data_IF_271317898397
#
_entry.id   IF_271317898397
#
_cell.length_a   1.000
_cell.length_b   1.000
_cell.length_c   1.000
_cell.angle_alpha   90.00
_cell.angle_beta   90.00
_cell.angle_gamma   90.00
#
_symmetry.space_group_name_H-M   'P 1'
#
loop_
_entity.id
_entity.type
_entity.pdbx_description
1 polymer ?
#
# COMPACT_ATOMS: atom_id res chain seq x y z
N UNK A 1 46.90 14.98 -1.69
CA UNK A 1 47.05 13.21 -1.86
C UNK A 1 45.35 12.70 -2.81
N UNK A 2 45.78 12.61 -4.39
CA UNK A 2 44.02 12.61 -5.33
C UNK A 2 43.77 10.88 -5.26
N UNK A 3 42.52 10.86 -5.01
CA UNK A 3 42.00 9.48 -5.32
C UNK A 3 42.10 8.81 -6.64
N UNK A 4 41.74 7.70 -6.73
CA UNK A 4 41.46 7.02 -7.70
C UNK A 4 39.65 5.96 -7.79
N UNK A 5 38.96 6.54 -8.41
CA UNK A 5 37.60 5.87 -9.30
C UNK A 5 37.82 4.37 -9.27
N UNK A 6 36.75 3.53 -9.17
CA UNK A 6 36.88 1.92 -9.56
C UNK A 6 36.03 1.73 -10.95
N UNK A 7 36.73 1.65 -11.88
CA UNK A 7 35.66 0.61 -13.08
C UNK A 7 36.51 0.04 -13.77
N UNK A 8 36.56 -1.65 -13.24
CA UNK A 8 37.35 -2.63 -13.33
C UNK A 8 36.63 -4.10 -13.05
N UNK A 9 35.93 -4.61 -13.57
CA UNK A 9 35.65 -6.02 -13.48
C UNK A 9 34.42 -6.50 -14.33
N UNK A 10 34.38 -6.50 -15.78
CA UNK A 10 33.82 -7.37 -16.29
C UNK A 10 34.50 -7.81 -17.68
N UNK A 11 34.97 -9.00 -17.54
CA UNK A 11 35.58 -9.92 -18.13
C UNK A 11 36.01 -11.41 -17.34
N UNK A 12 35.33 -12.49 -17.32
CA UNK A 12 35.36 -13.60 -17.01
C UNK A 12 34.11 -14.31 -17.14
N UNK A 13 33.67 -15.09 -18.19
CA UNK A 13 33.76 -16.41 -18.36
C UNK A 13 33.13 -16.53 -19.65
N UNK A 14 34.28 -17.11 -20.44
CA UNK A 14 34.22 -17.94 -21.70
C UNK A 14 35.69 -18.19 -22.45
N UNK A 15 35.86 -19.00 -22.00
CA UNK A 15 37.09 -20.23 -22.69
C UNK A 15 37.06 -21.22 -21.64
N UNK A 16 36.87 -22.53 -22.50
CA UNK A 16 37.64 -23.81 -22.56
C UNK A 16 36.68 -24.91 -23.96
N UNK A 17 37.29 -24.78 -24.74
CA UNK A 17 37.27 -25.57 -25.76
C UNK A 17 38.65 -25.53 -26.92
N UNK A 18 39.79 -26.49 -26.79
CA UNK A 18 40.68 -26.62 -27.91
C UNK A 18 40.78 -26.69 -29.02
N UNK A 19 41.46 -26.41 -30.39
CA UNK A 19 41.25 -26.57 -32.01
C UNK A 19 41.83 -27.59 -32.65
N UNK A 20 41.19 -27.87 -33.54
CA UNK A 20 41.91 -29.09 -34.97
C UNK A 20 39.99 -29.14 -35.83
N UNK A 21 40.09 -29.04 -37.00
CA UNK A 21 41.67 -28.49 -38.20
C UNK A 21 40.14 -27.87 -39.32
N UNK A 22 41.37 -27.01 -40.35
CA UNK A 22 40.61 -26.54 -41.55
C UNK A 22 39.79 -27.26 -42.69
N UNK A 23 39.46 -26.77 -43.55
CA UNK A 23 38.99 -26.84 -44.40
C UNK A 23 37.54 -26.20 -45.18
N UNK A 24 37.75 -25.73 -46.22
CA UNK A 24 36.93 -24.13 -47.15
C UNK A 24 35.41 -24.40 -47.04
N UNK A 25 35.12 -23.64 -47.29
CA UNK A 25 33.11 -22.73 -48.13
C UNK A 25 33.68 -23.66 -49.61
N UNK A 26 32.17 -23.91 -49.95
CA UNK A 26 32.52 -23.49 -51.44
C UNK A 26 30.51 -22.85 -51.15
N UNK A 27 30.53 -22.21 -51.87
CA UNK A 27 29.19 -21.38 -52.24
C UNK A 27 28.14 -22.20 -53.26
N UNK A 28 27.12 -21.82 -53.31
CA UNK A 28 26.31 -21.97 -54.09
C UNK A 28 25.03 -21.97 -54.24
N UNK A 29 23.84 -21.35 -54.10
CA UNK A 29 22.28 -21.72 -54.27
C UNK A 29 21.64 -22.99 -54.99
N UNK A 30 20.91 -23.91 -54.01
CA UNK A 30 19.82 -24.44 -54.93
C UNK A 30 18.17 -24.47 -54.02
N UNK A 31 17.40 -23.94 -54.41
CA UNK A 31 16.08 -24.20 -54.43
C UNK A 31 15.46 -25.06 -53.86
N UNK A 32 14.49 -25.13 -52.79
CA UNK A 32 13.76 -25.91 -52.17
C UNK A 32 13.38 -26.88 -50.93
N UNK A 33 13.19 -26.38 -50.60
CA UNK A 33 12.17 -27.24 -49.45
C UNK A 33 11.15 -26.28 -48.80
N UNK A 34 9.88 -26.50 -48.63
CA UNK A 34 8.85 -26.11 -48.54
C UNK A 34 8.60 -26.02 -46.82
N UNK A 35 9.21 -25.21 -45.46
CA UNK A 35 8.67 -25.39 -44.66
C UNK A 35 7.72 -24.06 -44.38
N UNK A 36 6.93 -23.97 -44.25
CA UNK A 36 5.59 -22.40 -44.08
C UNK A 36 5.91 -22.22 -42.06
N UNK A 37 6.72 -21.56 -41.92
CA UNK A 37 7.17 -21.08 -40.46
C UNK A 37 5.66 -20.30 -40.56
N UNK A 38 4.94 -20.70 -39.85
CA UNK A 38 3.55 -19.58 -39.10
C UNK A 38 3.97 -18.25 -38.96
N UNK A 39 4.93 -17.62 -39.54
CA UNK A 39 4.80 -16.41 -38.70
C UNK A 39 3.87 -15.64 -38.29
N UNK A 40 3.58 -15.75 -36.98
CA UNK A 40 3.20 -14.95 -36.25
C UNK A 40 3.08 -13.56 -36.75
N UNK A 41 2.27 -13.06 -37.85
CA UNK A 41 1.56 -12.30 -37.81
C UNK A 41 1.03 -11.20 -36.82
N UNK A 42 1.57 -10.72 -36.03
CA UNK A 42 0.76 -9.63 -34.68
C UNK A 42 -0.01 -9.20 -35.61
N UNK A 43 -1.23 -9.16 -35.95
CA UNK A 43 -1.95 -7.92 -36.88
C UNK A 43 -2.78 -7.33 -36.09
N UNK A 44 -1.64 -5.82 -36.34
CA UNK A 44 -2.12 -5.06 -35.84
C UNK A 44 -3.21 -4.54 -35.74
N UNK A 45 -4.38 -4.83 -34.92
CA UNK A 45 -5.70 -4.07 -34.81
C UNK A 45 -5.50 -3.04 -34.78
N UNK A 46 -6.00 -2.00 -35.63
CA UNK A 46 -6.87 -0.68 -36.13
C UNK A 46 -6.49 -0.01 -34.19
N UNK A 47 -5.72 0.83 -34.23
CA UNK A 47 -5.94 1.50 -32.82
C UNK A 47 -7.27 2.20 -32.96
N UNK A 48 -7.89 1.11 -31.87
CA UNK A 48 -9.29 1.26 -31.55
C UNK A 48 -8.94 2.38 -29.96
N UNK A 49 -8.01 2.59 -30.36
CA UNK A 49 -7.42 3.31 -28.60
C UNK A 49 -7.80 4.60 -28.64
N UNK A 50 -9.09 5.05 -28.20
CA UNK A 50 -9.33 6.75 -27.74
C UNK A 50 -8.43 7.32 -27.34
N UNK A 51 -8.35 8.71 -28.83
CA UNK A 51 -7.09 9.97 -28.97
C UNK A 51 -8.04 11.02 -27.17
N UNK A 52 -8.64 10.64 -26.60
CA UNK A 52 -8.76 11.26 -25.85
C UNK A 52 -8.71 10.28 -23.82
N UNK A 53 -7.84 10.17 -22.87
CA UNK A 53 -7.86 9.11 -22.57
C UNK A 53 -9.17 9.54 -21.23
N UNK A 54 -9.78 8.50 -20.96
CA UNK A 54 -10.88 8.62 -19.72
C UNK A 54 -10.84 9.27 -18.44
N UNK A 55 -11.21 10.26 -18.79
CA UNK A 55 -10.70 11.29 -17.30
C UNK A 55 -11.66 11.01 -16.09
N UNK A 56 -10.66 11.04 -15.08
CA UNK A 56 -11.64 10.64 -13.61
C UNK A 56 -12.36 11.76 -13.01
N UNK A 57 -13.64 11.45 -12.67
CA UNK A 57 -14.96 12.26 -12.58
C UNK A 57 -14.04 13.74 -11.89
N UNK A 58 -13.68 13.99 -10.68
CA UNK A 58 -13.60 14.95 -10.03
C UNK A 58 -12.01 15.94 -11.03
N UNK A 59 -11.26 15.23 -11.65
CA UNK A 59 -10.26 15.82 -12.61
C UNK A 59 -11.22 16.45 -14.05
N UNK A 60 -12.64 15.93 -14.21
CA UNK A 60 -13.22 16.15 -15.66
C UNK A 60 -13.90 17.52 -14.77
N UNK A 61 -14.47 17.48 -14.21
CA UNK A 61 -15.10 18.59 -13.31
C UNK A 61 -14.80 19.83 -13.30
N UNK A 62 -13.31 19.85 -12.68
CA UNK A 62 -12.22 20.40 -12.85
C UNK A 62 -11.87 21.34 -13.41
N UNK A 63 -11.41 20.19 -14.63
CA UNK A 63 -10.92 20.61 -15.94
C UNK A 63 -12.51 22.00 -16.68
N UNK A 64 -13.61 21.12 -16.28
CA UNK A 64 -14.49 22.35 -16.94
C UNK A 64 -14.82 23.28 -16.01
N UNK A 65 -14.48 23.37 -14.87
CA UNK A 65 -14.83 24.61 -14.06
C UNK A 65 -13.59 25.87 -14.60
N UNK A 66 -12.17 25.28 -14.72
CA UNK A 66 -11.06 26.36 -15.29
C UNK A 66 -11.23 26.47 -16.78
N UNK A 67 -11.87 25.82 -17.71
CA UNK A 67 -12.24 26.32 -19.06
C UNK A 67 -13.51 27.24 -19.08
N UNK A 68 -14.41 27.65 -18.20
CA UNK A 68 -15.62 28.49 -17.82
C UNK A 68 -14.84 29.54 -16.93
N UNK A 69 -14.32 29.53 -16.16
CA UNK A 69 -13.21 30.51 -15.96
C UNK A 69 -11.56 31.25 -16.60
N UNK A 70 -11.55 30.71 -17.49
CA UNK A 70 -10.95 30.78 -18.68
C UNK A 70 -11.55 31.87 -19.86
N UNK A 71 -12.89 31.00 -20.10
CA UNK A 71 -13.61 31.45 -21.10
C UNK A 71 -14.28 33.39 -20.58
N UNK A 72 -14.75 33.39 -18.95
CA UNK A 72 -14.72 34.26 -18.50
C UNK A 72 -13.72 35.36 -19.01
N UNK A 73 -12.18 35.28 -18.83
CA UNK A 73 -11.50 35.97 -18.86
C UNK A 73 -10.79 36.37 -17.50
N UNK A 74 -10.97 35.24 -16.24
CA UNK A 74 -10.44 35.48 -14.78
C UNK A 74 -8.98 34.78 -14.82
N UNK A 75 -8.48 34.43 -15.97
CA UNK A 75 -6.76 34.37 -15.69
C UNK A 75 -6.28 35.29 -15.92
N UNK A 76 -5.13 35.78 -15.09
CA UNK A 76 -3.81 36.80 -15.44
C UNK A 76 -2.75 36.10 -14.79
N UNK A 77 -1.69 36.77 -15.98
CA UNK A 77 -0.06 36.14 -15.64
C UNK A 77 -0.18 36.41 -14.55
N UNK A 78 0.01 37.49 -13.60
CA UNK A 78 -0.25 37.51 -11.77
C UNK A 78 -0.29 36.39 -11.17
N UNK A 79 -1.30 35.70 -11.82
CA UNK A 79 -1.35 34.67 -10.74
C UNK A 79 -0.43 33.24 -11.03
N UNK A 80 0.27 33.62 -11.74
CA UNK A 80 1.37 32.25 -12.18
C UNK A 80 2.48 32.44 -10.98
N UNK A 81 2.69 31.44 -10.25
CA UNK A 81 3.65 31.21 -9.35
C UNK A 81 5.32 32.00 -10.06
N UNK A 82 6.27 32.78 -9.81
CA UNK A 82 7.27 33.84 -10.26
C UNK A 82 7.01 34.72 -11.06
N UNK A 83 5.82 34.92 -11.69
CA UNK A 83 5.60 35.84 -12.47
C UNK A 83 6.14 37.10 -12.45
N UNK A 84 6.54 37.82 -13.04
CA UNK A 84 7.30 39.18 -13.07
C UNK A 84 7.30 39.69 -14.16
N UNK A 85 6.56 41.20 -14.29
CA UNK A 85 5.91 41.65 -15.69
C UNK A 85 7.55 42.13 -16.31
N UNK A 86 8.08 41.93 -17.91
CA UNK A 86 9.09 42.08 -18.32
C UNK A 86 10.20 41.08 -18.41
N UNK A 87 10.02 40.30 -17.51
CA UNK A 87 11.40 39.37 -17.41
C UNK A 87 10.96 37.96 -17.79
N UNK A 88 11.99 37.30 -17.89
CA UNK A 88 11.87 35.83 -18.06
C UNK A 88 11.43 34.68 -16.36
N UNK A 89 10.52 33.79 -16.97
CA UNK A 89 10.74 32.73 -16.04
C UNK A 89 11.95 32.96 -15.52
N UNK A 90 12.14 32.66 -14.18
CA UNK A 90 13.08 32.14 -13.32
C UNK A 90 13.04 30.80 -13.35
N UNK A 91 14.10 30.01 -13.44
CA UNK A 91 13.94 28.48 -12.73
C UNK A 91 13.63 28.07 -11.35
N UNK A 92 14.31 29.24 -10.35
CA UNK A 92 14.03 29.20 -9.02
C UNK A 92 12.72 28.65 -8.40
N UNK A 93 11.67 29.50 -8.71
CA UNK A 93 10.37 28.89 -8.11
C UNK A 93 9.75 27.48 -8.30
N UNK A 94 10.03 26.68 -9.98
CA UNK A 94 9.86 25.78 -10.38
C UNK A 94 11.38 24.92 -10.10
N UNK A 95 12.26 25.00 -9.60
CA UNK A 95 12.74 24.04 -8.69
C UNK A 95 12.70 24.30 -7.20
N UNK A 96 12.19 24.40 -6.53
CA UNK A 96 11.75 24.82 -5.54
C UNK A 96 9.99 24.56 -4.81
N UNK A 97 9.30 24.94 -5.66
CA UNK A 97 8.07 24.20 -5.77
C UNK A 97 7.74 22.42 -5.43
N UNK A 98 7.12 22.16 -4.20
CA UNK A 98 6.71 20.90 -4.33
C UNK A 98 5.68 20.35 -4.76
N UNK A 99 5.80 19.00 -5.31
CA UNK A 99 4.57 18.01 -6.03
C UNK A 99 3.26 18.34 -5.75
N UNK A 100 3.84 18.12 -3.95
CA UNK A 100 2.23 18.62 -3.23
C UNK A 100 1.80 19.81 -3.31
N UNK A 101 2.28 21.10 -3.48
CA UNK A 101 1.57 22.57 -3.82
C UNK A 101 1.25 21.70 -5.70
N UNK A 102 1.73 21.08 -6.39
CA UNK A 102 0.72 20.95 -7.60
C UNK A 102 0.00 20.00 -7.58
N UNK A 103 -0.10 18.92 -6.73
CA UNK A 103 -1.35 17.94 -7.13
C UNK A 103 -2.17 18.34 -6.87
N UNK A 104 -2.43 18.86 -5.69
CA UNK A 104 -4.27 19.15 -5.26
C UNK A 104 -4.62 20.87 -6.71
N UNK A 105 -3.74 21.17 -7.05
CA UNK A 105 -4.08 22.33 -8.39
C UNK A 105 -4.14 21.29 -9.83
N UNK A 106 -3.70 20.12 -10.25
CA UNK A 106 -3.99 19.59 -11.34
C UNK A 106 -5.26 18.43 -10.61
N UNK A 107 -5.31 17.60 -9.90
CA UNK A 107 -6.71 17.05 -9.69
C UNK A 107 -7.62 17.09 -8.91
N UNK A 108 -7.44 18.87 -8.45
CA UNK A 108 -8.94 19.14 -7.51
C UNK A 108 -9.03 18.38 -6.22
N UNK A 109 -8.06 17.88 -5.86
CA UNK A 109 -8.58 17.44 -4.71
C UNK A 109 -7.04 16.82 -3.79
N UNK A 110 -7.02 16.52 -2.32
CA UNK A 110 -6.24 15.99 -1.76
C UNK A 110 -6.09 14.58 -1.54
N UNK A 111 -5.21 13.68 -1.55
CA UNK A 111 -4.82 12.16 -1.13
C UNK A 111 -4.23 12.51 0.15
N UNK A 112 -3.82 11.05 0.86
CA UNK A 112 -3.03 10.75 1.47
C UNK A 112 -2.78 10.07 2.93
N UNK A 113 -2.66 8.84 3.30
CA UNK A 113 -2.93 8.42 4.72
C UNK A 113 -1.82 8.59 5.53
N UNK A 114 -1.02 10.13 5.22
CA UNK A 114 0.04 10.06 6.20
C UNK A 114 -0.28 10.55 7.79
N UNK A 115 0.07 10.53 8.64
CA UNK A 115 -0.27 10.31 10.15
C UNK A 115 -1.40 10.20 10.54
N UNK A 116 -1.95 10.45 11.43
CA UNK A 116 -2.78 9.99 12.39
C UNK A 116 -4.21 11.29 12.51
N UNK A 117 -4.42 12.32 11.39
CA UNK A 117 -4.90 13.35 10.96
C UNK A 117 -6.34 12.91 11.28
N UNK A 118 -7.22 13.74 11.16
CA UNK A 118 -9.24 13.39 11.09
C UNK A 118 -9.28 12.49 9.79
N UNK A 119 -9.52 10.82 9.30
CA UNK A 119 -10.24 9.95 8.46
C UNK A 119 -11.14 10.85 7.77
N UNK A 120 -11.28 10.92 6.22
CA UNK A 120 -11.93 11.31 5.74
C UNK A 120 -12.59 10.48 4.55
N UNK A 121 -12.13 10.10 3.92
CA UNK A 121 -12.10 9.10 2.92
C UNK A 121 -11.92 7.43 2.66
N UNK A 122 -12.16 6.48 2.78
CA UNK A 122 -11.57 4.94 2.23
C UNK A 122 -12.03 4.58 0.96
N UNK A 123 -11.90 3.46 1.01
CA UNK A 123 -12.53 2.91 -0.17
C UNK A 123 -12.31 1.23 0.09
N UNK A 124 -13.52 0.28 0.73
CA UNK A 124 -13.20 -0.85 0.76
C UNK A 124 -13.82 -1.68 -0.48
N UNK A 125 -13.76 -3.43 -0.57
CA UNK A 125 -13.98 -4.16 -1.72
C UNK A 125 -14.89 -4.52 -1.58
N UNK A 126 -15.99 -5.00 -2.91
CA UNK A 126 -16.72 -5.91 -2.73
C UNK A 126 -16.25 -7.33 -2.52
N UNK A 127 -16.91 -7.67 -1.49
CA UNK A 127 -17.21 -9.03 -0.98
C UNK A 127 -18.06 -10.25 -2.03
N UNK A 128 -17.26 -11.14 -2.16
CA UNK A 128 -17.85 -12.37 -3.44
C UNK A 128 -16.90 -13.36 -2.74
N UNK A 129 -17.83 -14.86 -3.48
CA UNK A 129 -17.53 -15.86 -3.09
C UNK A 129 -16.10 -16.10 -3.82
N UNK A 130 -15.20 -15.53 -4.26
CA UNK A 130 -14.29 -15.68 -4.89
C UNK A 130 -12.81 -15.76 -3.89
N UNK A 131 -13.39 -14.68 -2.59
CA UNK A 131 -12.72 -15.01 -1.38
C UNK A 131 -12.12 -16.58 -0.58
N UNK A 132 -12.83 -17.29 -1.69
CA UNK A 132 -13.59 -19.05 -0.52
C UNK A 132 -13.11 -19.94 -2.37
N UNK A 133 -12.14 -19.97 -2.75
CA UNK A 133 -11.55 -20.78 -3.99
C UNK A 133 -11.67 -22.35 -3.36
N UNK A 134 -12.29 -23.28 -3.67
CA UNK A 134 -11.63 -24.48 -3.70
C UNK A 134 -10.26 -25.33 -3.27
N UNK A 135 -9.50 -24.73 -4.30
CA UNK A 135 -8.17 -24.96 -4.07
C UNK A 135 -7.39 -24.72 -3.12
N UNK A 136 -7.80 -23.64 -2.26
CA UNK A 136 -7.25 -23.43 -0.75
C UNK A 136 -7.02 -24.48 -0.06
N UNK A 137 -7.91 -25.43 0.02
CA UNK A 137 -7.46 -26.71 0.87
C UNK A 137 -7.33 -27.61 0.37
N UNK A 138 -6.49 -27.47 -0.88
CA UNK A 138 -5.90 -28.95 -1.47
C UNK A 138 -4.25 -29.31 -0.65
N UNK A 139 -4.39 -28.04 -0.14
CA UNK A 139 -2.62 -28.63 0.41
C UNK A 139 -2.47 -26.73 1.00
N UNK A 140 -3.03 -27.33 2.91
CA UNK A 140 -2.93 -26.13 3.63
C UNK A 140 -1.31 -25.98 4.15
N UNK A 141 -1.06 -26.54 3.53
CA UNK A 141 0.97 -26.42 4.01
C UNK A 141 1.31 -25.56 3.49
N UNK A 142 1.15 -25.64 1.77
CA UNK A 142 1.52 -24.30 0.74
C UNK A 142 0.65 -22.95 1.26
N UNK A 143 -0.72 -22.98 1.19
CA UNK A 143 -1.80 -22.10 1.54
C UNK A 143 -2.12 -21.60 2.98
N UNK A 144 -1.16 -22.01 4.04
CA UNK A 144 -1.34 -21.18 5.22
C UNK A 144 -1.55 -20.56 5.70
N UNK A 145 -3.18 -20.92 6.37
CA UNK A 145 -3.79 -20.14 7.80
C UNK A 145 -3.92 -20.03 8.66
N UNK A 146 -4.54 -18.54 9.06
CA UNK A 146 -3.87 -17.99 10.24
C UNK A 146 -4.85 -18.81 11.60
N UNK A 147 -5.70 -19.17 10.73
CA UNK A 147 -6.78 -19.36 12.00
C UNK A 147 -7.84 -21.03 11.80
N UNK A 148 -8.74 -20.75 11.10
CA UNK A 148 -9.57 -21.72 10.46
C UNK A 148 -9.25 -22.18 9.03
N UNK A 149 -10.01 -23.46 8.54
CA UNK A 149 -10.05 -23.80 7.12
C UNK A 149 -10.32 -22.87 5.97
N UNK A 150 -10.47 -23.09 4.86
CA UNK A 150 -10.91 -21.88 3.94
C UNK A 150 -12.54 -21.96 3.54
N UNK A 151 -12.50 -23.50 3.92
CA UNK A 151 -14.14 -24.13 3.68
C UNK A 151 -14.64 -23.36 4.80
N UNK A 152 -14.16 -22.96 6.08
CA UNK A 152 -15.08 -22.56 7.48
C UNK A 152 -15.27 -21.06 7.17
N UNK A 153 -15.09 -20.19 5.94
CA UNK A 153 -15.33 -19.04 5.90
C UNK A 153 -16.87 -18.61 5.35
N UNK A 154 -17.67 -18.01 6.17
CA UNK A 154 -19.08 -17.80 5.72
C UNK A 154 -19.14 -16.16 5.26
N UNK A 155 -19.22 -16.58 3.91
CA UNK A 155 -18.86 -14.83 2.97
C UNK A 155 -20.30 -14.02 2.94
N UNK A 156 -21.85 -15.03 3.10
CA UNK A 156 -22.99 -14.14 3.65
C UNK A 156 -22.33 -13.26 5.21
N UNK A 157 -21.57 -13.60 6.00
CA UNK A 157 -21.34 -13.37 7.36
C UNK A 157 -20.36 -12.37 6.94
N UNK A 158 -19.15 -11.92 6.06
CA UNK A 158 -18.58 -11.51 5.64
C UNK A 158 -18.89 -10.31 5.00
N UNK A 159 -19.60 -10.48 4.07
CA UNK A 159 -20.25 -9.73 4.04
C UNK A 159 -21.44 -8.45 4.87
N UNK A 160 -22.06 -8.99 5.73
CA UNK A 160 -23.22 -7.85 6.74
C UNK A 160 -21.99 -7.76 7.37
N UNK A 161 -20.56 -8.28 8.05
CA UNK A 161 -19.57 -7.60 8.56
C UNK A 161 -18.68 -6.13 8.12
N UNK A 162 -18.57 -6.58 6.38
CA UNK A 162 -18.41 -5.52 5.79
C UNK A 162 -19.18 -4.27 5.61
N UNK A 163 -20.33 -4.62 5.32
CA UNK A 163 -21.90 -3.57 5.50
C UNK A 163 -21.82 -2.92 6.80
N UNK A 164 -21.96 -3.28 8.12
CA UNK A 164 -21.56 -3.25 9.25
C UNK A 164 -20.58 -1.70 9.92
N UNK A 165 -19.52 -2.67 8.93
CA UNK A 165 -18.01 -1.80 8.83
C UNK A 165 -18.54 -0.26 8.05
N UNK A 166 -18.70 -0.77 7.18
CA UNK A 166 -19.28 1.39 5.94
C UNK A 166 -20.10 1.60 6.96
N UNK A 167 -21.32 1.31 7.33
CA UNK A 167 -22.04 2.14 8.29
C UNK A 167 -21.75 2.70 9.57
N UNK A 168 -20.53 1.81 10.14
CA UNK A 168 -20.25 2.60 11.37
C UNK A 168 -18.64 3.65 11.04
N UNK A 169 -18.40 3.88 9.51
CA UNK A 169 -17.53 4.67 9.10
C UNK A 169 -18.39 5.63 8.56
N UNK A 170 -19.69 5.58 8.05
CA UNK A 170 -20.66 6.92 7.43
C UNK A 170 -20.86 7.79 8.59
N UNK A 171 -21.54 7.10 9.63
CA UNK A 171 -22.22 7.42 11.01
C UNK A 171 -21.11 8.49 11.56
N UNK A 172 -19.76 8.31 11.12
CA UNK A 172 -18.61 9.21 11.85
C UNK A 172 -18.42 9.95 10.63
N UNK A 173 -19.11 10.58 9.46
CA UNK A 173 -18.52 11.22 8.58
C UNK A 173 -17.30 10.93 7.39
N UNK A 174 -17.10 9.67 7.53
CA UNK A 174 -16.31 8.80 6.43
C UNK A 174 -16.52 8.54 5.03
N UNK A 175 -16.26 9.37 4.05
CA UNK A 175 -16.88 8.66 2.61
C UNK A 175 -16.10 7.21 2.58
N UNK A 176 -16.94 6.46 2.40
CA UNK A 176 -16.79 5.29 2.27
C UNK A 176 -16.87 4.92 0.25
N UNK A 177 -16.15 4.28 -0.19
CA UNK A 177 -16.18 3.65 -1.82
C UNK A 177 -16.07 2.36 -1.76
N UNK A 178 -16.52 1.49 -2.88
CA UNK A 178 -16.68 0.42 -3.12
C UNK A 178 -15.90 -0.16 -4.09
N UNK A 179 -15.12 -0.98 -4.10
CA UNK A 179 -14.54 -1.30 -5.64
C UNK A 179 -14.85 -3.05 -5.69
N UNK A 180 -14.87 -3.04 -6.66
CA UNK A 180 -15.36 -4.74 -7.64
C UNK A 180 -14.43 -4.81 -8.51
N UNK A 181 -13.91 -5.84 -8.27
CA UNK A 181 -13.14 -6.85 -9.09
C UNK A 181 -13.85 -7.54 -9.82
N UNK A 182 -13.33 -7.70 -11.37
CA UNK A 182 -13.84 -8.58 -12.38
C UNK A 182 -14.10 -9.88 -12.02
N UNK A 183 -15.34 -10.65 -12.17
CA UNK A 183 -15.02 -12.19 -11.73
C UNK A 183 -14.88 -12.71 -12.63
N UNK A 184 -14.01 -13.92 -12.18
CA UNK A 184 -13.17 -14.08 -10.74
C UNK A 184 -12.26 -13.42 -11.53
N UNK A 185 -11.65 -13.07 -10.13
CA UNK A 185 -10.68 -12.10 -10.06
C UNK A 185 -9.20 -12.58 -10.38
N UNK A 186 -8.26 -11.81 -11.09
CA UNK A 186 -7.28 -12.60 -11.74
C UNK A 186 -5.90 -12.15 -11.05
N UNK A 187 -5.10 -12.72 -10.76
CA UNK A 187 -3.79 -13.28 -10.40
C UNK A 187 -2.52 -13.12 -11.24
N UNK A 188 -1.18 -12.76 -11.24
CA UNK A 188 -0.20 -13.27 -11.93
C UNK A 188 -0.51 -15.01 -12.50
N UNK A 189 -0.60 -15.70 -11.05
CA UNK A 189 -0.40 -17.11 -11.09
C UNK A 189 -2.02 -17.84 -11.05
N UNK A 190 -3.02 -17.39 -11.57
CA UNK A 190 -4.49 -17.96 -11.56
C UNK A 190 -5.25 -16.91 -10.47
N UNK A 191 -6.44 -17.46 -10.11
CA UNK A 191 -7.44 -16.67 -9.27
C UNK A 191 -7.00 -16.00 -8.48
N UNK A 192 -7.21 -14.79 -8.44
CA UNK A 192 -6.67 -13.75 -7.13
C UNK A 192 -7.28 -14.09 -5.78
N UNK A 193 -6.45 -13.76 -5.04
CA UNK A 193 -7.04 -14.14 -3.25
C UNK A 193 -6.75 -12.90 -2.18
N UNK A 194 -7.81 -12.90 -1.67
CA UNK A 194 -8.25 -12.64 -0.77
C UNK A 194 -8.23 -10.45 -1.18
N UNK A 195 -9.25 -10.52 -2.10
CA UNK A 195 -9.16 -9.13 -2.69
C UNK A 195 -10.30 -8.46 -1.82
N UNK A 196 -10.55 -8.74 -0.50
CA UNK A 196 -10.90 -7.63 0.83
C UNK A 196 -10.27 -6.99 1.56
N UNK A 197 -8.90 -7.33 0.85
CA UNK A 197 -7.65 -6.50 1.78
C UNK A 197 -7.21 -5.40 0.76
N UNK A 198 -8.41 -4.45 1.62
CA UNK A 198 -8.39 -3.14 0.32
C UNK A 198 -7.06 -2.01 0.74
N UNK A 199 -6.44 -2.28 1.66
CA UNK A 199 -5.34 -1.79 2.34
C UNK A 199 -4.08 -1.81 1.02
N UNK A 200 -3.72 -2.78 0.16
CA UNK A 200 -3.05 -3.19 -0.63
C UNK A 200 -2.64 -1.67 -1.46
N UNK A 201 -3.92 -0.82 -1.35
CA UNK A 201 -4.42 0.23 -2.07
C UNK A 201 -3.56 1.37 -1.20
N UNK A 202 -1.92 1.37 -0.74
CA UNK A 202 -1.66 2.59 -0.15
C UNK A 202 -1.21 3.99 -1.04
N UNK A 203 -2.07 4.68 -0.24
CA UNK A 203 -1.99 6.13 -0.68
C UNK A 203 -0.93 7.29 0.33
N UNK A 204 -0.08 7.65 -0.36
CA UNK A 204 0.87 8.69 0.38
C UNK A 204 0.18 9.92 -0.18
N UNK A 205 0.65 11.11 0.63
CA UNK A 205 0.14 12.74 0.08
C UNK A 205 0.90 12.77 -1.79
N UNK A 206 -0.04 13.10 -2.62
CA UNK A 206 0.12 13.32 -4.05
C UNK A 206 -0.28 12.08 -4.88
N UNK A 207 -0.51 10.32 -4.22
CA UNK A 207 -0.45 9.84 -4.94
C UNK A 207 -0.51 8.38 -4.35
N UNK A 208 -0.81 6.91 -4.91
CA UNK A 208 -0.93 5.42 -4.30
C UNK A 208 0.69 5.23 -4.57
N UNK A 209 0.68 4.13 -4.09
CA UNK A 209 2.19 3.16 -4.34
C UNK A 209 2.47 1.87 -4.81
N UNK A 210 2.75 1.10 -5.32
CA UNK A 210 2.60 -0.22 -5.89
C UNK A 210 3.45 -1.25 -5.46
N UNK A 211 2.91 -2.17 -3.97
CA UNK A 211 3.87 -2.89 -3.12
C UNK A 211 4.49 -3.93 -4.21
N UNK A 212 5.29 -4.10 -3.77
CA UNK A 212 6.00 -5.67 -4.07
C UNK A 212 5.52 -7.31 -2.95
N UNK A 213 4.66 -8.30 -3.21
CA UNK A 213 4.74 -8.90 -2.57
C UNK A 213 5.99 -10.35 -2.17
N UNK A 214 6.18 -10.49 -0.83
CA UNK A 214 7.10 -11.30 -0.38
C UNK A 214 6.37 -12.54 0.09
N UNK A 215 4.84 -12.53 0.20
CA UNK A 215 4.32 -13.70 0.60
C UNK A 215 2.65 -13.76 -0.29
N UNK A 216 2.48 -14.86 -0.84
CA UNK A 216 0.84 -14.92 -1.31
C UNK A 216 1.29 -14.67 -2.58
N UNK A 217 1.50 -16.02 -3.57
CA UNK A 217 1.75 -15.28 -5.18
C UNK A 217 0.46 -14.71 -5.78
N UNK A 218 -0.62 -15.47 -5.09
CA UNK A 218 -2.11 -15.24 -5.79
C UNK A 218 -2.77 -13.82 -5.30
N UNK A 219 -1.62 -13.12 -4.52
CA UNK A 219 -1.79 -11.51 -4.39
C UNK A 219 -1.84 -10.51 -5.59
N UNK A 220 -0.65 -10.91 -6.29
CA UNK A 220 -0.10 -10.14 -7.45
C UNK A 220 -1.12 -10.00 -8.21
N UNK A 221 -1.21 -8.66 -8.49
CA UNK A 221 -2.21 -7.99 -9.46
C UNK A 221 -3.30 -7.32 -8.51
N UNK A 222 -3.16 -7.30 -7.43
CA UNK A 222 -4.12 -6.74 -6.36
C UNK A 222 -4.34 -5.72 -6.39
N UNK A 223 -2.67 -5.32 -5.78
CA UNK A 223 -2.67 -3.18 -5.76
C UNK A 223 -2.48 -2.53 -7.03
N UNK A 224 -2.11 -3.27 -8.00
CA UNK A 224 -2.18 -2.70 -9.77
C UNK A 224 -3.53 -2.34 -10.19
N UNK A 225 -4.86 -3.31 -9.31
CA UNK A 225 -5.98 -3.07 -10.12
C UNK A 225 -6.78 -2.12 -9.16
N UNK A 226 -6.42 -2.00 -7.74
CA UNK A 226 -6.91 -1.09 -6.63
C UNK A 226 -6.07 0.47 -7.29
N UNK A 227 -5.01 0.31 -7.60
CA UNK A 227 -4.71 2.00 -7.97
C UNK A 227 -4.70 2.16 -9.23
N UNK A 228 -5.03 1.37 -10.12
CA UNK A 228 -5.79 1.39 -11.31
C UNK A 228 -7.39 1.99 -11.14
N UNK A 229 -8.12 1.46 -10.50
CA UNK A 229 -9.44 2.29 -9.88
C UNK A 229 -8.93 3.70 -9.06
N UNK A 230 -8.23 3.49 -8.12
CA UNK A 230 -7.73 5.15 -7.59
C UNK A 230 -8.02 6.06 -8.62
N UNK A 231 -6.64 5.90 -9.55
CA UNK A 231 -6.32 7.08 -10.80
C UNK A 231 -7.57 7.41 -11.26
N UNK A 232 -8.32 6.11 -12.07
CA UNK A 232 -9.28 6.51 -12.89
C UNK A 232 -10.87 7.08 -12.42
N UNK A 233 -11.03 6.89 -11.01
CA UNK A 233 -12.55 6.70 -10.20
C UNK A 233 -12.27 8.36 -9.64
N UNK A 234 -10.70 8.51 -8.61
CA UNK A 234 -10.44 9.14 -7.68
C UNK A 234 -9.61 10.50 -8.25
N UNK A 235 -9.03 10.31 -9.16
CA UNK A 235 -8.07 10.73 -9.68
C UNK A 235 -6.64 10.87 -9.24
N UNK A 236 -6.46 9.71 -7.95
CA UNK A 236 -4.94 9.16 -7.32
C UNK A 236 -4.32 8.58 -8.39
N UNK A 237 -2.78 9.01 -8.27
CA UNK A 237 -2.40 8.44 -9.52
C UNK A 237 -1.32 7.67 -8.50
N UNK A 238 -0.01 6.89 -9.58
CA UNK A 238 0.55 6.02 -8.79
C UNK A 238 2.27 6.91 -8.62
N UNK A 239 2.49 6.83 -7.85
CA UNK A 239 4.00 7.72 -7.07
C UNK A 239 4.96 6.90 -7.66
N UNK A 240 5.18 5.85 -7.23
CA UNK A 240 6.71 4.62 -7.20
C UNK A 240 5.64 3.37 -7.32
N UNK A 241 6.69 2.50 -7.64
CA UNK A 241 6.70 0.80 -7.91
C UNK A 241 7.43 0.33 -7.22
N UNK A 242 7.45 -0.83 -6.26
CA UNK A 242 8.59 -1.66 -5.61
C UNK A 242 9.01 -2.48 -6.78
N UNK A 243 10.76 -2.64 -7.14
CA UNK A 243 10.83 -2.91 -8.25
C UNK A 243 12.37 -3.80 -8.13
N UNK A 244 12.50 -4.85 -8.69
CA UNK A 244 13.80 -5.98 -8.89
C UNK A 244 13.92 -6.59 -8.07
N UNK A 245 14.50 -7.16 -6.83
CA UNK A 245 14.52 -7.68 -5.91
C UNK A 245 13.62 -7.15 -4.31
N UNK A 246 13.72 -5.89 -4.68
CA UNK A 246 12.79 -5.29 -3.65
C UNK A 246 11.80 -6.19 -2.88
N UNK A 247 11.23 -6.02 -1.76
CA UNK A 247 9.84 -6.83 -1.23
C UNK A 247 9.57 -5.76 -0.52
N UNK A 248 8.44 -5.04 -0.55
CA UNK A 248 7.77 -4.30 0.59
C UNK A 248 5.97 -4.41 0.84
N UNK A 249 5.73 -5.02 1.59
CA UNK A 249 4.44 -5.10 1.69
C UNK A 249 3.77 -4.16 2.29
N UNK A 250 3.53 -2.72 1.75
CA UNK A 250 3.06 -1.49 2.80
C UNK A 250 2.02 -1.28 3.20
N UNK A 251 1.04 -2.49 2.46
CA UNK A 251 -0.48 -2.22 3.25
C UNK A 251 -0.73 -2.38 4.60
N UNK A 252 -0.20 -3.03 5.62
CA UNK A 252 0.04 -3.41 6.77
C UNK A 252 1.24 -2.65 7.57
N UNK A 253 1.83 -1.42 6.31
CA UNK A 253 2.52 -0.42 7.44
C UNK A 253 1.51 1.00 7.66
N UNK A 254 2.14 1.80 8.54
CA UNK A 254 1.54 2.72 8.77
C UNK A 254 2.01 4.21 9.30
N UNK A 255 1.69 5.11 9.75
CA UNK A 255 1.43 6.39 10.66
C UNK A 255 1.18 6.32 11.98
N UNK A 256 2.57 6.42 13.22
CA UNK A 256 1.99 6.60 14.81
C UNK A 256 1.92 8.56 14.38
N UNK A 257 2.64 8.99 13.67
CA UNK A 257 2.46 10.37 13.50
C UNK A 257 3.00 10.99 12.40
N UNK A 258 3.16 12.25 12.02
CA UNK A 258 3.59 12.86 10.93
C UNK A 258 4.91 12.03 10.37
N UNK A 259 5.72 12.22 11.47
CA UNK A 259 7.28 11.74 11.15
C UNK A 259 7.67 10.81 11.94
N UNK A 260 6.48 9.81 12.08
CA UNK A 260 6.73 8.33 12.30
C UNK A 260 6.53 7.25 11.68
N UNK A 261 6.87 5.99 10.98
CA UNK A 261 6.56 5.45 10.00
C UNK A 261 7.09 3.88 10.71
N UNK A 262 5.91 2.85 11.02
CA UNK A 262 6.26 1.87 11.01
C UNK A 262 6.09 1.19 10.04
N UNK A 263 6.77 -0.02 9.85
CA UNK A 263 7.56 -1.25 9.08
C UNK A 263 7.99 -2.37 9.38
N UNK A 264 8.51 -3.44 8.91
CA UNK A 264 9.36 -4.68 9.42
C UNK A 264 9.85 -5.01 8.43
N UNK A 265 11.19 -5.79 8.91
CA UNK A 265 11.43 -6.64 8.34
C UNK A 265 11.19 -8.23 8.45
N UNK A 266 11.61 -9.11 7.54
CA UNK A 266 10.92 -10.20 7.86
C UNK A 266 10.51 -10.92 6.16
N UNK A 267 9.28 -11.99 6.23
CA UNK A 267 8.63 -12.11 4.89
C UNK A 267 8.05 -11.84 4.18
N UNK A 268 7.77 -10.11 4.21
CA UNK A 268 6.79 -9.51 3.47
C UNK A 268 8.01 -8.33 3.77
N UNK A 269 8.92 -8.48 4.05
CA UNK A 269 9.52 -7.09 3.89
C UNK A 269 12.05 -7.50 3.33
N UNK A 270 12.07 -6.70 2.76
CA UNK A 270 13.54 -6.84 2.95
C UNK A 270 14.02 -5.03 2.83
N UNK A 271 15.34 -5.39 2.92
CA UNK A 271 16.48 -4.04 2.86
C UNK A 271 15.99 -3.21 1.50
N UNK A 272 16.13 -3.94 0.61
CA UNK A 272 16.09 -3.28 -1.16
C UNK A 272 14.78 -2.61 -1.27
N UNK A 273 13.66 -3.27 -0.21
CA UNK A 273 12.07 -2.57 -0.78
C UNK A 273 11.56 -1.32 0.24
N UNK A 274 12.51 -1.73 1.53
CA UNK A 274 12.88 -0.59 2.53
C UNK A 274 13.56 0.73 1.60
N UNK A 275 14.80 0.38 1.48
CA UNK A 275 15.53 1.56 1.02
C UNK A 275 14.85 2.38 -0.62
N UNK A 276 14.25 1.40 -1.07
CA UNK A 276 13.59 2.09 -2.52
C UNK A 276 12.24 3.08 -1.90
N UNK A 277 11.80 2.43 -0.71
CA UNK A 277 10.29 2.85 0.00
C UNK A 277 10.30 4.27 0.79
N UNK A 278 11.92 4.20 1.74
CA UNK A 278 12.22 5.67 2.35
C UNK A 278 11.90 6.89 2.09
N UNK A 279 12.76 7.45 1.02
CA UNK A 279 12.16 8.54 0.45
C UNK A 279 11.07 8.81 -0.04
N UNK A 280 10.48 7.91 -0.60
CA UNK A 280 8.93 8.31 -1.26
C UNK A 280 7.99 8.68 0.33
N UNK A 281 8.14 7.90 1.53
CA UNK A 281 7.40 7.81 2.61
C UNK A 281 8.18 9.67 2.87
N UNK A 282 9.27 10.09 2.77
CA UNK A 282 9.68 10.95 3.80
C UNK A 282 9.34 12.39 3.03
N UNK A 283 9.40 12.51 1.43
CA UNK A 283 9.05 13.22 0.37
C UNK A 283 7.40 13.95 0.54
N UNK A 284 6.71 12.67 0.63
CA UNK A 284 5.17 12.44 1.08
C UNK A 284 4.43 13.22 2.50
N UNK A 285 5.62 13.47 3.44
CA UNK A 285 5.28 14.23 4.75
C UNK A 285 5.94 15.43 4.71
N UNK A 286 6.47 15.45 3.13
CA UNK A 286 7.33 17.03 3.23
C UNK A 286 8.69 17.29 4.01
N UNK A 287 9.24 15.64 4.30
CA UNK A 287 10.12 16.08 5.21
C UNK A 287 11.52 15.43 4.35
N UNK A 288 12.90 15.71 4.77
CA UNK A 288 13.94 14.74 4.50
C UNK A 288 14.13 13.20 5.17
N UNK A 289 14.62 12.28 4.70
CA UNK A 289 14.83 10.64 5.53
C UNK A 289 15.32 10.82 6.52
N UNK A 290 16.24 12.09 7.03
CA UNK A 290 17.10 12.21 8.71
C UNK A 290 15.57 13.01 9.46
N UNK A 291 14.58 13.62 8.95
CA UNK A 291 13.62 14.01 9.61
C UNK A 291 12.41 13.19 10.06
N UNK A 292 12.47 11.83 9.70
CA UNK A 292 11.43 10.92 9.85
C UNK A 292 12.45 9.79 10.73
N UNK A 293 11.26 9.53 11.53
CA UNK A 293 11.84 7.87 12.45
C UNK A 293 10.96 7.08 11.31
N UNK A 294 11.63 5.82 11.03
CA UNK A 294 11.20 4.87 10.72
C UNK A 294 11.51 3.43 11.50
N UNK A 295 10.08 3.18 12.21
CA UNK A 295 9.92 2.09 13.27
C UNK A 295 9.83 0.76 12.15
N UNK A 296 11.27 0.49 12.20
CA UNK A 296 11.39 -0.86 11.58
C UNK A 296 11.49 -2.23 11.93
N UNK A 297 10.68 -2.99 12.29
CA UNK A 297 10.52 -4.40 13.48
C UNK A 297 11.09 -5.39 12.85
N UNK A 298 11.79 -5.70 13.17
CA UNK A 298 12.57 -6.81 13.01
C UNK A 298 11.72 -8.38 13.87
N UNK A 299 11.29 -8.86 12.53
CA UNK A 299 10.04 -9.91 12.91
C UNK A 299 10.23 -11.15 13.23
N UNK A 300 9.80 -11.94 14.36
CA UNK A 300 10.72 -13.00 15.23
C UNK A 300 10.18 -13.81 13.89
N UNK A 301 10.75 -15.38 14.18
CA UNK A 301 10.54 -16.81 13.45
C UNK A 301 10.94 -16.66 11.74
N UNK A 302 10.45 -17.65 11.52
CA UNK A 302 10.46 -18.37 10.12
C UNK A 302 9.36 -18.82 9.48
N UNK A 303 8.05 -18.04 9.72
CA UNK A 303 6.85 -18.53 9.45
C UNK A 303 6.15 -17.51 9.39
N UNK A 304 5.38 -17.05 8.06
CA UNK A 304 4.94 -16.00 7.93
C UNK A 304 3.34 -15.21 9.09
N UNK A 305 2.93 -16.21 9.78
CA UNK A 305 2.34 -16.75 11.14
C UNK A 305 2.64 -18.03 11.74
N UNK A 306 2.32 -17.61 12.90
CA UNK A 306 2.59 -18.64 14.16
C UNK A 306 1.82 -18.19 15.23
N UNK A 307 0.17 -19.32 14.86
CA UNK A 307 -0.95 -19.09 15.64
C UNK A 307 -0.59 -19.53 17.21
N UNK A 308 0.03 -20.37 18.04
CA UNK A 308 0.68 -20.72 19.15
C UNK A 308 0.89 -19.19 19.66
N UNK A 309 1.91 -18.81 19.02
CA UNK A 309 2.26 -17.61 19.66
C UNK A 309 1.77 -15.86 19.48
N UNK A 310 0.64 -16.17 18.43
CA UNK A 310 0.30 -15.39 17.84
C UNK A 310 1.08 -13.98 17.01
N UNK A 311 2.23 -14.68 16.49
CA UNK A 311 2.83 -13.81 15.72
C UNK A 311 2.99 -13.81 14.83
N UNK A 312 3.08 -13.06 13.69
CA UNK A 312 3.34 -13.00 11.97
C UNK A 312 4.46 -11.55 11.53
N UNK A 313 4.67 -11.75 10.27
CA UNK A 313 5.18 -10.94 9.64
C UNK A 313 4.64 -9.62 8.94
N UNK A 314 3.46 -9.06 9.80
CA UNK A 314 2.98 -7.12 9.46
C UNK A 314 2.79 -7.13 10.91
N UNK A 315 2.65 -5.79 10.75
CA UNK A 315 3.15 -4.63 11.86
C UNK A 315 1.77 -3.94 12.26
N UNK A 316 0.81 -3.75 11.75
CA UNK A 316 -0.45 -3.61 11.82
C UNK A 316 -1.28 -5.02 12.83
N UNK A 317 -0.42 -5.73 12.82
CA UNK A 317 -0.97 -7.08 14.04
C UNK A 317 -0.41 -6.43 15.21
N UNK A 318 0.56 -5.66 15.47
CA UNK A 318 1.20 -5.60 16.83
C UNK A 318 1.24 -4.26 17.24
N UNK A 319 0.99 -2.86 16.55
CA UNK A 319 1.28 -1.63 16.70
C UNK A 319 0.49 -0.86 16.38
N UNK A 320 -0.39 -0.15 16.55
CA UNK A 320 -1.62 0.97 16.26
C UNK A 320 -1.04 2.01 16.77
N UNK A 321 -1.73 3.66 16.32
CA UNK A 321 -1.83 4.73 17.29
C UNK A 321 -3.20 4.42 17.84
N UNK A 322 -3.68 4.99 18.51
CA UNK A 322 -4.83 5.50 19.49
C UNK A 322 -5.04 7.04 19.43
N UNK A 323 -3.70 7.79 19.81
CA UNK A 323 -3.59 8.98 19.57
C UNK A 323 -2.36 9.53 19.79
N UNK A 324 -2.60 11.18 20.30
CA UNK A 324 -0.96 11.55 20.41
C UNK A 324 -0.35 11.02 21.16
N UNK A 325 0.67 10.01 21.11
CA UNK A 325 1.73 9.34 21.88
C UNK A 325 1.48 8.55 22.57
N UNK A 326 0.35 7.76 22.11
CA UNK A 326 -0.52 6.51 22.64
C UNK A 326 -0.84 5.37 21.76
N UNK A 327 -0.57 4.34 21.97
CA UNK A 327 -0.39 3.12 21.04
C UNK A 327 -1.17 1.77 21.82
N UNK A 328 -1.68 1.26 21.11
CA UNK A 328 -1.79 -0.41 21.39
C UNK A 328 -1.12 -1.06 20.94
N UNK A 329 -0.52 -2.09 21.79
CA UNK A 329 0.79 -2.96 21.05
C UNK A 329 0.56 -4.26 22.02
N UNK A 330 1.01 -5.23 21.13
CA UNK A 330 1.27 -6.62 21.33
C UNK A 330 2.91 -6.78 21.31
N UNK A 331 3.07 -6.60 22.63
CA UNK A 331 5.31 -6.69 23.07
C UNK A 331 5.60 -8.17 22.25
N UNK A 332 5.11 -9.02 22.13
CA UNK A 332 5.71 -10.01 21.43
C UNK A 332 5.92 -10.49 20.26
N UNK A 333 5.35 -9.71 19.49
CA UNK A 333 5.70 -9.15 17.84
C UNK A 333 6.66 -8.11 18.04
N UNK A 334 6.93 -7.14 18.91
CA UNK A 334 7.24 -6.03 18.60
C UNK A 334 8.93 -6.65 18.99
N UNK A 335 10.41 -5.79 18.10
CA UNK A 335 11.58 -5.74 18.64
C UNK A 335 11.64 -4.79 19.49
N UNK A 336 13.10 -4.87 20.51
CA UNK A 336 13.76 -4.56 21.63
C UNK A 336 13.63 -3.08 21.33
N UNK A 337 14.20 -2.74 20.11
CA UNK A 337 14.60 -1.25 19.49
C UNK A 337 12.95 -0.62 19.67
N UNK A 338 12.08 -0.75 19.29
CA UNK A 338 10.80 -0.76 18.53
C UNK A 338 10.44 -0.07 20.40
N UNK A 339 10.06 -1.10 21.14
CA UNK A 339 9.55 -1.01 22.53
C UNK A 339 10.68 -0.04 24.00
N UNK A 340 12.02 0.27 23.30
CA UNK A 340 12.73 0.88 24.10
C UNK A 340 12.38 2.53 23.51
N UNK A 341 12.45 2.74 21.96
CA UNK A 341 12.01 3.88 21.30
C UNK A 341 10.66 4.65 22.08
N UNK A 342 9.78 3.75 22.19
CA UNK A 342 7.95 4.50 22.46
C UNK A 342 8.07 4.70 24.09
N UNK A 343 9.47 3.62 24.47
CA UNK A 343 9.15 4.04 26.50
C UNK A 343 10.16 5.43 26.22
N UNK A 344 11.44 5.67 25.59
CA UNK A 344 12.23 6.63 26.21
C UNK A 344 11.79 8.09 25.60
N UNK A 345 10.63 7.79 24.57
CA UNK A 345 9.98 9.41 24.46
C UNK A 345 8.83 9.84 24.86
N UNK A 346 8.04 8.93 25.62
CA UNK A 346 6.73 8.70 26.90
C UNK A 346 5.56 8.12 26.33
N UNK A 347 5.59 7.19 24.84
CA UNK A 347 4.24 6.73 24.80
C UNK A 347 3.73 6.02 26.08
N UNK A 348 2.00 6.42 25.89
CA UNK A 348 1.56 5.32 26.77
C UNK A 348 1.48 4.27 26.03
N UNK A 349 1.83 3.37 26.29
CA UNK A 349 1.49 1.74 25.74
C UNK A 349 0.29 1.11 26.34
N UNK A 350 -0.84 0.48 25.70
CA UNK A 350 -1.93 0.09 26.01
C UNK A 350 -1.49 -1.81 25.48
N UNK A 351 -1.20 -2.16 26.04
CA UNK A 351 -0.95 -3.66 26.07
C UNK A 351 -1.59 -5.27 25.51
N UNK A 352 -1.92 -5.65 24.67
CA UNK A 352 -2.75 -6.43 24.36
C UNK A 352 -2.54 -8.25 24.62
N UNK A 353 -3.43 -8.68 25.64
CA UNK A 353 -3.22 -9.67 26.15
C UNK A 353 -2.97 -10.88 24.97
N UNK A 354 -2.06 -12.36 24.96
CA UNK A 354 -1.93 -12.77 23.64
C UNK A 354 -3.08 -13.74 23.64
N UNK A 355 -3.96 -13.98 24.53
CA UNK A 355 -5.73 -14.35 24.52
C UNK A 355 -6.22 -13.92 23.68
N UNK A 356 -6.25 -12.68 23.23
CA UNK A 356 -7.00 -12.00 22.55
C UNK A 356 -5.44 -11.93 20.99
N UNK A 357 -4.82 -11.66 21.14
CA UNK A 357 -3.98 -11.71 19.88
C UNK A 357 -4.47 -12.54 19.10
N UNK A 358 -4.08 -13.78 19.31
CA UNK A 358 -4.31 -15.36 18.86
C UNK A 358 -5.43 -15.19 17.92
N UNK A 359 -6.46 -14.35 18.15
CA UNK A 359 -7.92 -15.07 17.87
C UNK A 359 -8.65 -13.27 17.17
N UNK A 360 -8.05 -12.33 17.59
CA UNK A 360 -8.73 -11.06 16.81
C UNK A 360 -7.39 -10.10 16.27
N UNK A 361 -6.61 -10.19 16.50
CA UNK A 361 -5.34 -9.29 16.62
C UNK A 361 -5.55 -8.14 16.67
N UNK A 362 -5.90 -7.69 18.17
CA UNK A 362 -6.45 -6.55 18.44
C UNK A 362 -5.26 -4.62 17.82
N UNK A 363 -4.79 -5.27 17.88
CA UNK A 363 -3.92 -3.91 17.22
C UNK A 363 -4.22 -3.80 15.59
N UNK A 364 -4.44 -4.32 14.93
CA UNK A 364 -4.99 -4.13 13.68
C UNK A 364 -6.89 -3.50 13.78
N UNK A 365 -6.20 -1.91 14.02
CA UNK A 365 -7.62 -1.12 14.50
C UNK A 365 -7.23 -0.02 13.27
N UNK A 366 -8.88 0.95 12.82
CA UNK A 366 -8.35 1.90 12.38
C UNK A 366 -8.50 3.11 13.06
N UNK A 367 -7.33 3.94 13.14
CA UNK A 367 -7.69 5.12 13.69
C UNK A 367 -9.01 6.11 12.94
N UNK A 368 -9.56 6.83 13.13
CA UNK A 368 -10.62 7.91 12.78
C UNK A 368 -9.84 9.19 12.95
N UNK A 369 -9.44 9.19 14.57
CA UNK A 369 -8.77 10.59 14.52
C UNK A 369 -8.28 10.53 15.93
N UNK A 370 -7.29 11.38 16.80
CA UNK A 370 -6.53 11.05 17.82
C UNK A 370 -7.48 11.29 18.68
N UNK A 371 -7.34 9.95 19.63
CA UNK A 371 -8.26 9.17 20.71
C UNK A 371 -10.00 8.73 20.04
N UNK A 372 -9.76 8.39 19.18
CA UNK A 372 -10.59 7.98 18.38
C UNK A 372 -10.35 6.55 17.44
N UNK A 373 -10.96 5.41 17.52
CA UNK A 373 -10.74 4.07 17.05
C UNK A 373 -11.88 3.46 16.58
N UNK A 374 -11.60 2.68 15.73
CA UNK A 374 -12.41 1.50 15.38
C UNK A 374 -11.83 0.75 15.58
N UNK A 375 -12.33 -0.87 16.56
CA UNK A 375 -11.87 -2.00 16.76
C UNK A 375 -13.01 -2.88 16.92
N UNK A 376 -12.51 -4.51 16.76
CA UNK A 376 -12.94 -5.85 16.57
C UNK A 376 -13.98 -5.57 18.03
N UNK A 377 -15.35 -5.69 17.31
CA UNK A 377 -15.99 -5.73 18.98
C UNK A 377 -15.87 -6.74 19.33
N UNK A 378 -15.27 -8.05 19.66
CA UNK A 378 -15.02 -9.41 19.95
C UNK A 378 -14.04 -9.21 21.05
N UNK A 379 -13.03 -8.13 20.87
CA UNK A 379 -11.59 -8.21 21.53
C UNK A 379 -11.97 -7.10 22.44
N UNK A 380 -13.13 -7.50 23.74
CA UNK A 380 -13.75 -7.02 24.48
C UNK A 380 -12.63 -6.15 25.81
N UNK A 381 -11.15 -7.46 26.55
CA UNK A 381 -10.27 -6.63 27.16
C UNK A 381 -9.69 -5.25 26.95
N UNK A 382 -9.30 -5.37 25.42
CA UNK A 382 -8.26 -5.14 24.56
C UNK A 382 -9.10 -3.89 24.65
N UNK A 383 -10.70 -3.43 24.18
CA UNK A 383 -11.54 -2.71 24.06
C UNK A 383 -11.33 -1.84 25.59
N UNK A 384 -11.31 -2.35 26.78
CA UNK A 384 -11.53 -1.97 27.60
C UNK A 384 -10.63 -1.08 27.90
N UNK A 385 -9.44 -2.06 27.73
CA UNK A 385 -7.91 -1.34 28.23
C UNK A 385 -7.62 0.17 27.51
N UNK A 386 -8.35 0.26 26.40
CA UNK A 386 -7.97 1.44 25.25
C UNK A 386 -8.82 2.42 25.57
N UNK A 387 -10.51 1.79 26.50
CA UNK A 387 -11.37 2.80 26.84
C UNK A 387 -10.56 3.47 28.04
N UNK A 388 -10.23 2.61 29.03
CA UNK A 388 -9.46 3.41 30.09
C UNK A 388 -7.89 3.97 30.01
N UNK A 389 -7.69 4.03 28.74
CA UNK A 389 -6.71 5.08 28.41
C UNK A 389 -7.01 6.46 27.66
N UNK A 390 -8.22 6.67 28.13
CA UNK A 390 -8.84 7.84 27.61
C UNK A 390 -9.15 7.58 26.17
N UNK A 391 -9.27 6.45 25.15
CA UNK A 391 -9.86 6.46 24.23
C UNK A 391 -10.72 6.13 23.75
N UNK A 392 -11.94 6.49 22.75
CA UNK A 392 -12.97 6.30 22.18
C UNK A 392 -12.79 5.38 21.40
N UNK A 393 -13.43 4.29 21.84
CA UNK A 393 -13.57 3.06 20.71
C UNK A 393 -14.94 2.87 20.03
N UNK A 394 -15.46 2.97 18.83
CA UNK A 394 -15.93 2.25 17.80
C UNK A 394 -16.07 0.56 17.77
N UNK A 395 -16.89 -0.22 18.35
CA UNK A 395 -16.88 -1.45 17.95
C UNK A 395 -17.96 -2.16 16.81
N UNK A 396 -17.00 -2.55 16.16
CA UNK A 396 -17.46 -3.29 14.53
C UNK A 396 -17.43 -5.21 14.91
N UNK A 397 -18.55 -5.76 14.56
CA UNK A 397 -18.51 -7.30 14.34
C UNK A 397 -17.17 -7.56 13.25
N UNK A 398 -16.19 -7.94 13.36
CA UNK A 398 -15.62 -8.46 12.33
C UNK A 398 -14.82 -9.83 12.25
N UNK A 399 -14.76 -10.62 13.30
CA UNK A 399 -14.20 -12.18 13.37
C UNK A 399 -14.14 -12.65 12.17
N UNK A 400 -14.95 -12.63 11.18
CA UNK A 400 -15.02 -13.62 10.11
C UNK A 400 -13.94 -12.69 8.87
N UNK A 401 -13.31 -11.84 9.14
CA UNK A 401 -12.17 -11.66 8.17
C UNK A 401 -11.32 -12.45 9.19
N UNK A 402 -10.87 -12.55 10.22
CA UNK A 402 -9.75 -12.91 11.24
C UNK A 402 -9.22 -14.54 10.36
N UNK A 403 -10.16 -15.32 10.18
CA UNK A 403 -10.18 -16.11 9.49
C UNK A 403 -9.15 -16.55 8.51
N UNK A 404 -8.87 -15.41 7.27
CA UNK A 404 -8.06 -15.11 6.65
C UNK A 404 -7.02 -14.04 6.79
N UNK A 405 -6.63 -14.41 7.98
CA UNK A 405 -5.16 -13.23 8.92
C UNK A 405 -5.57 -11.65 8.76
N UNK A 406 -6.66 -10.89 8.89
CA UNK A 406 -6.09 -9.95 9.06
C UNK A 406 -7.70 -9.22 9.43
N UNK A 407 -7.68 -8.09 9.80
CA UNK A 407 -8.86 -7.25 10.08
C UNK A 407 -9.25 -5.76 9.82
N UNK A 408 -9.45 -4.72 10.46
CA UNK A 408 -9.88 -3.57 10.01
C UNK A 408 -8.89 -2.85 9.70
N UNK A 409 -7.06 -2.74 9.56
CA UNK A 409 -6.55 -2.13 8.90
C UNK A 409 -6.36 -2.75 7.73
N UNK A 410 -6.52 -3.97 7.73
CA UNK A 410 -6.01 -4.78 6.25
C UNK A 410 -7.00 -4.49 5.35
N UNK A 411 -8.31 -4.55 5.92
CA UNK A 411 -9.25 -4.26 4.68
C UNK A 411 -9.57 -2.76 4.36
N UNK A 412 -8.74 -1.71 4.92
CA UNK A 412 -9.36 -0.77 4.45
C UNK A 412 -8.40 -0.37 3.67
N UNK A 413 -8.19 0.53 2.66
CA UNK A 413 -8.01 1.36 1.49
C UNK A 413 -8.25 2.91 1.62
N UNK A 414 -6.87 3.34 2.88
CA UNK A 414 -7.11 4.68 3.27
C UNK A 414 -6.87 5.79 2.20
N UNK A 415 -7.79 6.73 1.85
CA UNK A 415 -7.70 7.58 0.15
C UNK A 415 -7.11 8.95 1.01
N UNK A 416 -7.53 9.42 2.03
CA UNK A 416 -7.35 10.52 2.46
C UNK A 416 -7.86 10.96 4.01
N UNK A 417 -6.63 11.52 4.72
CA UNK A 417 -7.24 12.22 6.13
C UNK A 417 -6.43 13.49 6.09
N UNK A 418 -7.01 14.15 6.59
CA UNK A 418 -6.15 16.05 7.32
C UNK A 418 -4.90 15.65 7.77
N UNK A 419 -3.77 16.37 7.31
CA UNK A 419 -2.80 16.40 8.52
C UNK A 419 -2.66 16.50 9.66
N UNK A 420 -1.96 15.19 10.11
CA UNK A 420 -1.90 14.71 12.25
C UNK A 420 -0.58 15.47 12.40
N UNK A 421 -0.76 15.39 13.89
CA UNK A 421 0.38 15.82 14.53
C UNK A 421 1.54 15.11 14.37
N UNK A 422 2.60 15.79 15.23
CA UNK A 422 4.36 15.39 14.62
C UNK A 422 4.69 14.88 15.90
N UNK A 423 5.43 13.67 16.39
CA UNK A 423 5.56 13.32 17.27
C UNK A 423 6.17 13.79 18.42
N UNK A 424 7.06 15.09 18.59
CA UNK A 424 6.79 16.18 19.06
C UNK A 424 6.01 16.75 19.74
N UNK A 425 4.83 17.10 19.02
CA UNK A 425 3.57 17.88 19.78
C UNK A 425 2.85 16.99 20.76
N UNK A 426 2.59 17.81 22.16
CA UNK A 426 2.01 17.51 23.48
C UNK A 426 0.40 16.74 23.47
#
# INVERSE_FOLDING_TARGET
MTWPTPWSSWRRICRRASPASRSPLPAAFSRTDERRGDAMTIDVVGSDVPTIPPLPPVYSERIADTQERLRAGEFSLEQMPGYIKGQRPTTDVWHHIDHLEIYPKVWGRECGKNGIGKLREVVLTEITDSEKFAFHDLDPAYFPQMADAYSSIDIPKMIDQSLAYEAALEAHGVIVHRVAFPQPPVSAFGPAKSTWAAAELFVLRGGSVLPKRGVQPLAYGRAEYLALWAWTRLGVPVLCAVTGTGIFEIGPCHFLAEDVFVSGNGMAFNDEGLAQMKPVIARSAGLDVEDMTFLHIEFPGNKYYDAPSGVGHHPDLYIAPLDVRKVVTYSPGLDFATLEWLRKRGYTIVEVEHSEQAQYAPANILPLEPGLVVMHAEATQSIASVRAAGVEVIEVPYSEFMKEGGGLHCSTGQIWREKGPYSTDT
#
